data_IF_133901546031
#
_entry.id   IF_133901546031
#
_cell.length_a   1.000
_cell.length_b   1.000
_cell.length_c   1.000
_cell.angle_alpha   90.00
_cell.angle_beta   90.00
_cell.angle_gamma   90.00
#
_symmetry.space_group_name_H-M   'P 1'
#
loop_
_entity.id
_entity.type
_entity.pdbx_description
1 polymer ?
#
# COMPACT_ATOMS: atom_id res chain seq x y z
N UNK A 1 -14.99 -0.60 -4.33
CA UNK A 1 -13.75 -1.18 -4.39
C UNK A 1 -14.54 -2.67 -4.54
N UNK A 2 -13.25 -3.10 -4.91
CA UNK A 2 -13.26 -4.66 -5.03
C UNK A 2 -13.09 -5.46 -3.42
N UNK A 3 -13.66 -6.56 -3.73
CA UNK A 3 -13.17 -7.44 -2.46
C UNK A 3 -12.17 -8.12 -2.83
N UNK A 4 -11.33 -8.80 -2.00
CA UNK A 4 -10.63 -9.52 -1.86
C UNK A 4 -10.04 -10.80 -2.55
N UNK A 5 -11.72 -11.34 -2.52
CA UNK A 5 -12.20 -12.34 -3.27
C UNK A 5 -12.29 -12.42 -5.22
N UNK A 6 -12.39 -10.89 -5.32
CA UNK A 6 -12.53 -10.28 -6.74
C UNK A 6 -10.78 -10.48 -7.07
N UNK A 7 -10.22 -10.22 -6.38
CA UNK A 7 -8.84 -9.66 -6.92
C UNK A 7 -8.67 -11.26 -6.81
N UNK A 8 -8.80 -12.41 -6.12
CA UNK A 8 -8.42 -13.53 -6.15
C UNK A 8 -8.71 -14.72 -7.35
N UNK A 9 -9.46 -13.97 -8.04
CA UNK A 9 -10.78 -14.74 -8.88
C UNK A 9 -9.78 -14.28 -10.31
N UNK A 10 -9.13 -12.84 -10.47
CA UNK A 10 -8.63 -12.41 -11.40
C UNK A 10 -7.58 -13.34 -11.19
N UNK A 11 -6.77 -13.36 -10.25
CA UNK A 11 -5.57 -13.75 -10.25
C UNK A 11 -5.63 -15.33 -10.92
N UNK A 12 -6.72 -15.80 -10.75
CA UNK A 12 -6.74 -17.49 -11.01
C UNK A 12 -6.44 -17.60 -12.30
N UNK A 13 -7.28 -16.14 -12.80
CA UNK A 13 -7.85 -16.41 -14.73
C UNK A 13 -6.04 -15.95 -15.12
N UNK A 14 -5.14 -15.14 -14.59
CA UNK A 14 -4.06 -15.02 -14.80
C UNK A 14 -2.84 -15.39 -14.72
N UNK A 15 -3.14 -16.37 -13.53
CA UNK A 15 -2.11 -17.06 -13.33
C UNK A 15 -2.27 -18.93 -13.30
N UNK A 16 -3.52 -18.95 -13.26
CA UNK A 16 -3.98 -20.26 -12.94
C UNK A 16 -4.16 -21.23 -11.83
N UNK A 17 -4.57 -21.62 -11.21
CA UNK A 17 -5.18 -22.55 -9.85
C UNK A 17 -6.13 -21.73 -9.79
N UNK A 18 -6.50 -21.89 -8.26
CA UNK A 18 -8.31 -21.15 -7.64
C UNK A 18 -7.70 -19.79 -6.78
N UNK A 19 -8.97 -19.43 -7.16
CA UNK A 19 -8.70 -17.97 -5.99
C UNK A 19 -8.61 -18.10 -4.61
N UNK A 20 -8.76 -19.13 -4.02
CA UNK A 20 -8.08 -19.66 -2.84
C UNK A 20 -6.42 -19.53 -2.70
N UNK A 21 -6.02 -19.77 -3.67
CA UNK A 21 -5.02 -20.00 -3.57
C UNK A 21 -3.88 -18.65 -3.37
N UNK A 22 -4.56 -17.43 -3.89
CA UNK A 22 -4.35 -16.35 -3.90
C UNK A 22 -5.07 -15.44 -2.96
N UNK A 23 -5.85 -15.62 -2.09
CA UNK A 23 -6.47 -15.06 -1.22
C UNK A 23 -6.04 -14.65 0.22
N UNK A 24 -5.07 -14.91 0.69
CA UNK A 24 -4.61 -14.17 1.83
C UNK A 24 -3.28 -13.52 1.35
N UNK A 25 -2.88 -13.52 0.46
CA UNK A 25 -2.08 -12.16 -0.03
C UNK A 25 -3.11 -10.43 -0.69
N UNK A 26 -4.71 -11.09 -1.53
CA UNK A 26 -5.46 -10.07 -1.52
C UNK A 26 -5.94 -9.69 0.22
N UNK A 27 -6.04 -10.70 1.34
CA UNK A 27 -6.47 -9.96 2.43
C UNK A 27 -5.77 -9.40 2.89
N UNK A 28 -4.64 -9.65 2.97
CA UNK A 28 -3.17 -8.94 3.58
C UNK A 28 -3.40 -7.19 2.96
N UNK A 29 -3.54 -6.87 1.40
CA UNK A 29 -3.44 -5.73 0.95
C UNK A 29 -4.49 -4.68 1.67
N UNK A 30 -5.72 -5.59 2.11
CA UNK A 30 -7.16 -4.66 2.45
C UNK A 30 -7.18 -5.24 4.44
N UNK A 31 -6.39 -5.50 4.85
CA UNK A 31 -6.52 -5.58 6.60
C UNK A 31 -6.15 -4.20 7.02
N UNK A 32 -5.82 -3.51 6.28
CA UNK A 32 -5.81 -1.75 6.66
C UNK A 32 -6.92 -1.50 6.69
N UNK A 33 -8.35 -1.75 6.10
CA UNK A 33 -9.47 -1.09 6.61
C UNK A 33 -9.84 -0.95 7.53
N UNK A 34 -9.50 -2.27 8.59
CA UNK A 34 -9.26 -2.24 10.51
C UNK A 34 -9.33 -1.05 10.60
N UNK A 35 -8.31 -0.06 10.16
CA UNK A 35 -7.74 1.06 11.08
C UNK A 35 -8.55 2.28 10.20
N UNK A 36 -8.81 2.58 8.98
CA UNK A 36 -9.82 3.42 8.38
C UNK A 36 -10.23 2.68 7.16
N UNK A 37 -11.84 2.90 7.38
CA UNK A 37 -12.58 2.09 6.32
C UNK A 37 -12.30 2.42 4.89
N UNK A 38 -12.46 3.90 5.02
CA UNK A 38 -12.40 4.71 3.95
C UNK A 38 -11.37 4.61 2.63
N UNK A 39 -11.09 4.62 1.35
CA UNK A 39 -9.84 4.84 0.46
C UNK A 39 -8.57 4.93 1.00
N UNK A 40 -8.67 5.57 2.32
CA UNK A 40 -7.66 6.33 2.57
C UNK A 40 -7.18 5.45 3.78
N UNK A 41 -7.37 3.90 3.76
CA UNK A 41 -6.45 3.05 4.36
C UNK A 41 -5.71 2.10 3.16
N UNK A 42 -5.74 2.70 1.85
CA UNK A 42 -4.60 2.14 1.04
C UNK A 42 -3.26 2.75 1.12
N UNK A 43 -3.23 4.18 1.35
CA UNK A 43 -1.73 4.91 1.49
C UNK A 43 -1.08 3.55 2.54
N UNK A 44 -1.84 2.48 3.51
CA UNK A 44 -0.72 1.75 4.18
C UNK A 44 -0.31 0.59 3.56
N UNK A 45 -0.67 -0.03 2.31
CA UNK A 45 -0.04 -1.17 1.78
C UNK A 45 -0.17 -1.51 0.47
N UNK A 46 -0.70 -0.14 -0.44
CA UNK A 46 -1.18 0.01 -1.79
C UNK A 46 0.13 1.13 -2.43
N UNK A 47 0.92 0.49 -2.33
CA UNK A 47 2.43 1.25 -2.88
C UNK A 47 3.60 0.27 -3.17
N UNK A 48 4.15 0.22 -4.05
CA UNK A 48 5.36 -0.28 -4.13
C UNK A 48 6.42 -1.03 -3.31
N UNK A 49 6.46 -0.28 -2.49
CA UNK A 49 7.05 -0.66 -0.76
C UNK A 49 5.97 -1.62 -0.46
N UNK A 50 5.10 -1.47 -0.16
CA UNK A 50 3.59 -2.36 0.52
C UNK A 50 4.01 -4.02 -0.46
N UNK A 51 3.97 -3.36 -1.55
CA UNK A 51 4.68 -5.12 -2.40
C UNK A 51 5.27 -5.68 -2.30
N UNK A 52 6.75 -5.01 -1.95
CA UNK A 52 7.62 -5.61 -1.38
C UNK A 52 7.64 -5.98 0.10
N UNK A 53 7.10 -5.40 0.96
CA UNK A 53 6.60 -5.70 2.06
C UNK A 53 5.71 -7.38 2.11
N UNK A 54 4.74 -7.21 1.20
CA UNK A 54 4.10 -8.59 1.08
C UNK A 54 4.59 -9.54 0.69
N UNK A 55 6.07 -9.58 -0.07
CA UNK A 55 6.96 -10.55 -0.76
C UNK A 55 7.52 -10.86 0.41
N UNK A 56 7.93 -10.13 1.27
CA UNK A 56 9.28 -10.59 2.63
C UNK A 56 7.78 -11.31 3.75
N UNK A 57 6.87 -11.00 3.23
CA UNK A 57 5.97 -11.69 4.56
C UNK A 57 5.40 -13.10 4.14
N UNK A 58 4.92 -13.08 2.92
CA UNK A 58 4.39 -14.09 2.37
C UNK A 58 5.64 -15.22 1.70
N UNK A 59 7.16 -14.90 1.20
CA UNK A 59 7.78 -15.38 0.29
C UNK A 59 7.92 -15.15 -1.02
N UNK A 60 9.02 -15.07 -1.81
CA UNK A 60 9.12 -15.08 -2.83
C UNK A 60 8.28 -15.34 -4.05
N UNK A 61 7.92 -16.47 -3.52
CA UNK A 61 6.61 -17.51 -4.58
C UNK A 61 5.61 -18.06 -3.87
N UNK A 62 4.56 -18.27 -4.17
CA UNK A 62 3.37 -18.90 -3.55
C UNK A 62 3.34 -20.05 -4.95
N UNK A 63 2.65 -21.39 -4.18
CA UNK A 63 2.80 -22.41 -5.24
C UNK A 63 0.66 -22.67 -5.29
N UNK A 64 0.44 -22.49 -6.48
CA UNK A 64 -0.69 -22.55 -6.50
C UNK A 64 -1.59 -24.17 -7.17
N UNK A 65 -2.61 -23.93 -7.04
CA UNK A 65 -3.25 -25.72 -7.46
C UNK A 65 -2.54 -26.31 -8.37
N UNK A 66 -1.91 -25.37 -9.26
CA UNK A 66 -1.77 -26.35 -10.35
C UNK A 66 -0.21 -26.64 -10.26
N UNK A 67 0.41 -26.02 -9.28
CA UNK A 67 1.88 -26.81 -8.97
C UNK A 67 2.70 -25.78 -9.73
N UNK A 68 2.00 -24.73 -10.05
CA UNK A 68 3.12 -23.51 -10.72
C UNK A 68 3.50 -22.76 -9.23
N UNK A 69 4.76 -22.15 -10.04
CA UNK A 69 5.07 -21.11 -8.34
C UNK A 69 4.48 -19.67 -9.14
N UNK A 70 4.04 -18.76 -8.50
CA UNK A 70 3.57 -17.04 -8.97
C UNK A 70 4.28 -16.36 -8.16
N UNK A 71 4.92 -15.61 -8.57
CA UNK A 71 5.93 -14.55 -7.60
C UNK A 71 4.70 -13.68 -6.88
N UNK A 72 5.32 -13.53 -5.54
CA UNK A 72 4.23 -12.80 -4.85
C UNK A 72 4.01 -11.39 -4.96
N UNK A 73 5.02 -10.96 -5.69
CA UNK A 73 5.34 -9.50 -5.97
C UNK A 73 4.24 -9.13 -7.06
N UNK A 74 4.51 -10.32 -8.47
CA UNK A 74 3.36 -10.14 -9.29
C UNK A 74 1.72 -9.99 -8.59
N UNK A 75 1.41 -10.93 -7.54
CA UNK A 75 -0.13 -10.49 -7.17
C UNK A 75 -0.08 -9.30 -6.54
N UNK A 76 0.95 -9.14 -5.89
CA UNK A 76 0.86 -7.82 -5.25
C UNK A 76 0.17 -6.68 -6.38
N UNK A 77 1.22 -6.42 -7.38
CA UNK A 77 1.33 -5.73 -8.61
C UNK A 77 -0.20 -5.73 -8.99
N UNK A 78 -0.60 -6.68 -9.16
CA UNK A 78 -2.19 -7.18 -9.81
C UNK A 78 -2.92 -6.44 -8.97
N UNK A 79 -3.09 -6.53 -7.39
CA UNK A 79 -4.03 -5.84 -6.34
C UNK A 79 -3.69 -4.85 -6.60
N UNK A 80 -2.93 -3.88 -6.55
CA UNK A 80 -2.97 -2.07 -6.42
C UNK A 80 -2.88 -1.74 -7.51
N UNK A 81 -2.79 -2.11 -8.96
CA UNK A 81 -3.41 -1.72 -9.97
C UNK A 81 -4.42 -2.15 -10.01
N UNK A 82 -5.39 -3.30 -9.97
CA UNK A 82 -6.35 -3.61 -10.24
C UNK A 82 -7.15 -2.17 -9.07
N UNK A 83 -7.07 -1.94 -8.12
CA UNK A 83 -7.67 -0.48 -7.45
C UNK A 83 -6.96 0.25 -7.99
N UNK A 84 -6.26 0.70 -8.09
CA UNK A 84 -5.73 2.05 -8.43
C UNK A 84 -5.31 2.60 -10.11
N UNK A 85 -5.01 1.61 -10.38
CA UNK A 85 -4.99 1.67 -11.93
C UNK A 85 -3.56 1.89 -12.52
N UNK A 86 -2.59 2.26 -11.13
CA UNK A 86 -0.72 2.03 -11.54
C UNK A 86 -0.65 1.90 -10.03
N UNK A 87 0.79 1.42 -9.94
CA UNK A 87 1.13 1.47 -8.42
C UNK A 87 2.16 2.45 -8.42
N UNK A 88 1.59 3.11 -7.21
CA UNK A 88 2.40 4.51 -6.65
C UNK A 88 3.94 4.12 -5.53
N UNK A 89 4.43 4.97 -5.24
CA UNK A 89 4.93 4.43 -3.63
C UNK A 89 4.67 5.25 -2.87
N UNK A 90 5.15 5.01 -1.63
CA UNK A 90 4.64 5.82 -0.22
C UNK A 90 4.77 7.31 -0.72
N UNK A 91 6.21 7.54 -1.18
CA UNK A 91 6.34 9.16 -1.60
C UNK A 91 4.94 10.12 -2.02
N UNK A 92 4.43 8.94 -3.22
CA UNK A 92 3.13 9.71 -3.74
C UNK A 92 1.59 10.06 -3.05
N UNK A 93 2.17 8.86 -2.03
CA UNK A 93 0.74 8.86 -1.35
C UNK A 93 1.13 10.40 -0.09
N UNK A 94 2.51 10.00 0.43
CA UNK A 94 3.15 11.66 1.46
C UNK A 94 2.98 12.55 1.17
N UNK A 95 2.95 12.67 -0.39
CA UNK A 95 2.78 14.25 -0.88
C UNK A 95 1.90 15.30 -0.55
N UNK A 96 0.97 14.45 -0.12
CA UNK A 96 -0.19 14.67 0.30
C UNK A 96 -0.67 14.69 1.90
N UNK A 97 0.43 14.86 2.68
CA UNK A 97 0.15 14.78 3.79
C UNK A 97 1.36 16.01 4.38
N UNK A 98 0.57 16.84 5.28
CA UNK A 98 0.93 17.93 5.87
C UNK A 98 1.76 17.47 7.01
N UNK A 99 2.98 18.02 7.36
CA UNK A 99 3.43 17.76 8.06
C UNK A 99 3.20 18.30 9.97
N UNK A 100 3.14 17.65 10.85
CA UNK A 100 2.63 18.01 11.62
C UNK A 100 3.55 18.37 13.02
N UNK A 101 3.85 19.26 14.14
CA UNK A 101 4.49 19.08 15.11
C UNK A 101 5.08 17.99 15.48
N UNK A 102 3.94 17.26 15.84
CA UNK A 102 3.89 15.84 16.61
C UNK A 102 4.51 14.94 16.23
N UNK A 103 4.76 15.41 14.87
CA UNK A 103 5.33 13.93 14.02
C UNK A 103 7.02 13.97 14.27
N UNK A 104 7.63 15.27 14.54
CA UNK A 104 8.69 15.00 15.27
C UNK A 104 9.03 15.07 16.67
N UNK A 105 10.10 14.87 16.91
CA UNK A 105 10.51 14.80 18.54
C UNK A 105 10.91 15.99 18.80
N UNK A 106 11.13 17.00 18.24
CA UNK A 106 11.86 18.33 19.02
C UNK A 106 10.56 18.94 19.41
N UNK A 107 11.00 19.80 20.36
CA UNK A 107 10.17 20.43 20.97
C UNK A 107 9.20 21.36 19.95
N UNK A 108 8.18 20.89 20.46
CA UNK A 108 6.80 21.63 19.61
C UNK A 108 6.93 22.68 20.01
N UNK A 109 6.85 23.72 18.62
CA UNK A 109 6.41 24.99 18.87
C UNK A 109 4.96 25.45 18.18
N UNK A 110 4.31 25.93 18.80
CA UNK A 110 3.02 26.32 18.22
C UNK A 110 3.34 26.84 16.68
N UNK A 111 2.16 26.54 16.06
CA UNK A 111 2.66 27.45 14.52
C UNK A 111 1.71 28.71 14.43
N UNK A 112 2.56 29.59 14.96
CA UNK A 112 1.60 30.64 14.79
C UNK A 112 1.97 30.85 13.48
N UNK A 113 2.53 30.82 13.62
CA UNK A 113 2.24 31.71 12.13
C UNK A 113 2.12 31.48 11.35
N UNK A 114 2.62 31.04 11.40
CA UNK A 114 2.08 30.61 10.25
C UNK A 114 2.45 30.73 9.43
N UNK A 115 2.37 30.85 10.07
CA UNK A 115 2.12 30.69 8.98
C UNK A 115 2.29 30.19 8.36
N UNK A 116 2.76 30.56 8.83
CA UNK A 116 3.28 30.34 8.38
C UNK A 116 3.20 29.82 7.32
N UNK A 117 3.74 29.52 7.40
CA UNK A 117 4.00 29.84 6.75
C UNK A 117 4.29 28.76 6.48
N UNK A 118 3.91 28.70 5.60
CA UNK A 118 3.80 28.65 4.86
C UNK A 118 4.44 27.72 4.27
N UNK A 119 4.46 27.73 3.93
CA UNK A 119 4.24 26.86 3.20
C UNK A 119 5.05 26.56 2.63
N UNK A 120 5.93 26.57 3.59
CA UNK A 120 6.99 26.25 2.81
C UNK A 120 7.59 25.56 2.22
N UNK A 121 7.09 24.66 2.08
CA UNK A 121 7.48 23.32 2.15
C UNK A 121 8.25 23.23 2.39
N UNK A 122 8.32 22.62 3.00
CA UNK A 122 9.42 22.18 3.14
C UNK A 122 10.09 21.67 2.94
N UNK A 123 10.91 21.69 2.19
CA UNK A 123 11.12 21.13 1.59
C UNK A 123 11.73 19.45 2.36
N UNK A 124 10.84 19.46 1.80
CA UNK A 124 10.83 18.09 2.37
C UNK A 124 12.33 17.19 1.74
N UNK A 125 12.30 16.73 1.63
CA UNK A 125 13.40 16.27 1.65
C UNK A 125 14.58 16.40 2.25
N UNK A 126 14.50 17.57 2.46
CA UNK A 126 15.90 17.25 3.31
C UNK A 126 15.03 17.61 4.53
N UNK A 127 14.74 17.77 4.88
CA UNK A 127 14.97 18.11 5.86
C UNK A 127 14.17 17.24 6.92
N UNK A 128 14.24 16.40 6.50
CA UNK A 128 13.53 15.32 7.29
C UNK A 128 14.61 14.72 7.24
#
# INVERSE_FOLDING_TARGET
MAHPYHHAVRSARLFGGRPEDYLAIHDWFDESKAHLADFRHRALRHHSEGIFLCASIFGPTVQNSDGKAVPVRTIGEQHVTDDLGWIPSVKDWLQHIQPQPWMGRTPFRPQTDAAAAPATPLPLGEGM
#
